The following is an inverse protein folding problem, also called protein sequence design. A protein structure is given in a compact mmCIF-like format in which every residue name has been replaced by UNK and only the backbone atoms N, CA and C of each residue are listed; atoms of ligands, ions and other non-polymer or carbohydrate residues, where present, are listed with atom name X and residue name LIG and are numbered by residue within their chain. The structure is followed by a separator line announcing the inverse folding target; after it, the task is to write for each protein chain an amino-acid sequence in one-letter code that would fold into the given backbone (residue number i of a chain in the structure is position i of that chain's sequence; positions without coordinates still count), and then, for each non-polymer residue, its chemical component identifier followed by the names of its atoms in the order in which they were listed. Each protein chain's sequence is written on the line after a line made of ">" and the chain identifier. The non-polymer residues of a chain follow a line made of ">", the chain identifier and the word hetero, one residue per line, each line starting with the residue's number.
data_IF_183557169442
#
_entry.id   IF_183557169442
#
_cell.length_a   1.000
_cell.length_b   1.000
_cell.length_c   1.000
_cell.angle_alpha   90.00
_cell.angle_beta   90.00
_cell.angle_gamma   90.00
#
_symmetry.space_group_name_H-M   'P 1'
#
loop_
_entity.id
_entity.type
_entity.pdbx_description
1 polymer ?
#
# COMPACT_ATOMS: atom_id res chain seq x y z
N UNK A 1 2.49 16.44 -17.54
CA UNK A 1 2.59 14.75 -16.21
C UNK A 1 0.98 15.30 -15.78
N UNK A 2 0.27 13.98 -16.20
CA UNK A 2 -1.11 13.44 -15.46
C UNK A 2 -0.66 13.32 -13.85
N UNK A 3 -1.12 14.26 -13.20
CA UNK A 3 -0.94 13.97 -11.17
C UNK A 3 -1.50 12.71 -11.09
N UNK A 4 -0.89 12.10 -9.93
CA UNK A 4 -1.34 10.94 -9.48
C UNK A 4 -2.62 10.47 -8.62
N UNK A 5 -3.16 12.05 -8.11
CA UNK A 5 -4.78 12.04 -8.25
C UNK A 5 -5.81 11.70 -9.35
N UNK A 6 -4.88 12.75 -10.47
CA UNK A 6 -6.17 12.85 -11.22
C UNK A 6 -6.25 11.38 -12.28
N UNK A 7 -5.29 9.98 -12.18
CA UNK A 7 -5.32 9.01 -12.37
C UNK A 7 -5.86 8.33 -11.83
N UNK A 8 -6.25 8.38 -10.73
CA UNK A 8 -7.18 7.44 -10.07
C UNK A 8 -8.52 8.18 -9.66
N UNK A 9 -8.72 9.18 -9.89
CA UNK A 9 -10.42 9.67 -10.36
C UNK A 9 -10.57 9.63 -11.79
N UNK A 10 -9.23 10.03 -12.85
CA UNK A 10 -9.94 9.20 -14.36
C UNK A 10 -9.97 7.62 -14.13
N UNK A 11 -9.50 6.64 -13.39
CA UNK A 11 -9.88 5.33 -13.59
C UNK A 11 -11.20 5.04 -12.98
N UNK A 12 -11.79 5.52 -11.56
CA UNK A 12 -12.71 5.25 -11.08
C UNK A 12 -13.65 6.07 -11.68
N UNK A 13 -13.94 7.10 -12.56
CA UNK A 13 -15.04 7.78 -13.54
C UNK A 13 -14.96 6.72 -14.95
N UNK A 14 -13.86 6.37 -15.71
CA UNK A 14 -13.76 5.53 -16.05
C UNK A 14 -14.56 4.36 -16.51
N UNK A 15 -14.27 3.84 -14.60
CA UNK A 15 -14.84 2.24 -14.51
C UNK A 15 -16.29 2.69 -14.41
N UNK A 16 -16.87 3.35 -13.69
CA UNK A 16 -18.39 4.06 -13.59
C UNK A 16 -18.85 4.01 -14.85
N UNK A 17 -18.35 5.07 -15.69
CA UNK A 17 -18.93 5.41 -16.84
C UNK A 17 -18.94 4.21 -18.19
N UNK A 18 -18.47 3.04 -17.25
CA UNK A 18 -17.97 2.03 -18.40
C UNK A 18 -17.63 2.35 -19.83
N UNK A 19 -16.46 3.39 -19.53
CA UNK A 19 -15.60 3.56 -20.86
C UNK A 19 -14.80 2.82 -20.45
N UNK A 20 -13.60 2.14 -19.31
CA UNK A 20 -13.19 1.32 -19.30
C UNK A 20 -13.47 0.40 -18.55
N UNK A 21 -13.39 -0.94 -19.81
CA UNK A 21 -13.56 -2.14 -19.50
C UNK A 21 -12.04 -3.10 -19.13
N UNK A 22 -11.65 -3.65 -17.52
CA UNK A 22 -10.15 -4.10 -17.84
C UNK A 22 -10.57 -5.46 -18.87
N UNK A 23 -9.15 -5.87 -19.66
CA UNK A 23 -9.26 -7.04 -20.35
C UNK A 23 -8.25 -7.65 -19.71
N UNK A 24 -8.06 -8.90 -20.11
CA UNK A 24 -7.35 -10.12 -19.14
C UNK A 24 -5.96 -9.47 -18.76
N UNK A 25 -5.58 -9.24 -19.55
CA UNK A 25 -4.00 -8.56 -18.96
C UNK A 25 -4.07 -8.07 -17.89
N UNK A 26 -4.99 -6.98 -17.80
CA UNK A 26 -5.16 -5.68 -16.70
C UNK A 26 -5.58 -6.20 -15.56
N UNK A 27 -6.74 -7.44 -16.05
CA UNK A 27 -7.33 -8.27 -14.51
C UNK A 27 -6.17 -9.27 -13.96
N UNK A 28 -5.57 -9.45 -14.86
CA UNK A 28 -3.96 -10.78 -14.65
C UNK A 28 -2.97 -10.02 -14.29
N UNK A 29 -2.87 -8.37 -14.30
CA UNK A 29 -1.79 -7.45 -13.34
C UNK A 29 -2.56 -7.04 -12.06
N UNK A 30 -3.66 -7.06 -12.21
CA UNK A 30 -4.73 -6.48 -11.10
C UNK A 30 -4.44 -7.41 -10.18
N UNK A 31 -4.77 -8.89 -10.25
CA UNK A 31 -4.88 -10.12 -9.40
C UNK A 31 -3.78 -10.23 -8.73
N UNK A 32 -2.55 -10.18 -8.98
CA UNK A 32 -0.89 -10.54 -9.47
C UNK A 32 -0.96 -9.49 -8.13
N UNK A 33 -1.24 -8.36 -8.23
CA UNK A 33 -0.87 -7.17 -7.47
C UNK A 33 -1.44 -7.17 -6.40
N UNK A 34 -2.97 -7.86 -6.03
CA UNK A 34 -3.74 -7.57 -4.88
C UNK A 34 -3.08 -8.92 -4.01
N UNK A 35 -3.39 -10.19 -4.63
CA UNK A 35 -2.81 -11.58 -4.23
C UNK A 35 -1.20 -11.47 -3.67
N UNK A 36 0.10 -10.59 -4.32
CA UNK A 36 1.54 -10.72 -3.91
C UNK A 36 1.04 -9.33 -2.60
N UNK A 37 0.44 -8.52 -2.77
CA UNK A 37 0.25 -7.33 -1.14
C UNK A 37 -0.26 -8.31 -0.06
N UNK A 38 -1.22 -8.97 -0.39
CA UNK A 38 -2.04 -9.76 1.03
C UNK A 38 -0.98 -10.78 1.04
N UNK A 39 -0.14 -11.13 0.96
CA UNK A 39 0.84 -12.00 1.24
C UNK A 39 2.33 -11.54 1.81
N UNK A 40 1.71 -10.34 1.70
CA UNK A 40 3.14 -9.46 2.17
C UNK A 40 3.01 -9.54 3.84
N UNK A 41 3.74 -10.93 4.63
CA UNK A 41 3.90 -10.59 6.11
C UNK A 41 4.89 -8.84 6.85
N UNK A 42 4.04 -8.03 7.45
CA UNK A 42 4.78 -6.98 8.28
C UNK A 42 5.92 -7.68 9.33
N UNK A 43 6.88 -7.22 8.67
CA UNK A 43 8.42 -7.07 9.33
C UNK A 43 8.23 -6.44 10.58
N UNK A 44 8.99 -7.26 11.73
CA UNK A 44 9.41 -6.52 12.97
C UNK A 44 10.92 -6.02 12.79
N UNK A 45 11.03 -4.60 13.49
CA UNK A 45 12.23 -4.53 13.68
C UNK A 45 13.04 -5.59 14.58
N UNK A 46 14.68 -5.81 14.45
CA UNK A 46 15.53 -6.82 15.19
C UNK A 46 14.95 -6.62 16.91
N UNK A 47 14.32 -8.07 17.30
CA UNK A 47 14.18 -8.14 18.37
C UNK A 47 12.97 -7.26 19.14
N UNK A 48 12.39 -6.77 18.38
CA UNK A 48 11.20 -6.19 18.49
C UNK A 48 10.05 -7.06 19.18
N UNK A 49 9.43 -6.70 20.12
CA UNK A 49 8.48 -7.89 20.45
C UNK A 49 7.69 -7.78 19.72
N UNK A 50 6.50 -9.46 19.54
CA UNK A 50 5.37 -8.99 18.70
C UNK A 50 3.96 -7.90 19.35
N UNK A 51 3.59 -7.16 18.46
CA UNK A 51 2.78 -6.30 19.29
C UNK A 51 1.63 -6.95 20.10
N UNK A 52 0.78 -6.91 21.11
CA UNK A 52 -0.60 -7.56 21.53
C UNK A 52 -1.62 -6.35 20.93
N UNK A 53 -1.88 -5.75 20.06
CA UNK A 53 -2.22 -4.83 19.55
C UNK A 53 -2.54 -5.79 18.36
N UNK A 54 -4.10 -6.24 18.09
CA UNK A 54 -4.30 -7.09 16.67
C UNK A 54 -3.46 -6.29 15.62
N UNK A 55 -4.17 -5.25 15.62
CA UNK A 55 -3.48 -3.97 14.26
C UNK A 55 -1.72 -3.92 14.30
N UNK A 56 -1.41 -4.33 15.10
CA UNK A 56 0.27 -4.22 15.27
C UNK A 56 0.91 -3.11 15.41
N UNK A 57 2.32 -2.98 15.17
CA UNK A 57 3.15 -1.65 15.59
C UNK A 57 3.48 -0.51 14.87
N UNK A 58 2.97 0.76 14.69
CA UNK A 58 2.61 1.53 13.57
C UNK A 58 4.30 1.49 12.76
N UNK A 59 4.79 0.87 13.41
CA UNK A 59 6.60 1.27 13.36
C UNK A 59 6.27 -0.36 11.78
N UNK A 60 5.72 -1.44 12.71
CA UNK A 60 5.77 -2.82 11.25
C UNK A 60 4.54 -1.85 10.35
N UNK A 61 3.59 -1.11 10.64
CA UNK A 61 2.92 -1.12 8.94
C UNK A 61 3.69 0.00 8.34
N UNK A 62 4.40 0.89 8.93
CA UNK A 62 5.41 1.59 8.04
C UNK A 62 6.45 0.77 7.27
N UNK A 63 6.99 -0.66 7.77
CA UNK A 63 7.74 -0.90 7.15
C UNK A 63 6.94 -1.99 6.18
N UNK A 64 5.61 -2.49 6.21
CA UNK A 64 4.82 -2.93 5.37
C UNK A 64 4.70 -2.19 4.38
N UNK A 65 4.51 -1.01 4.33
CA UNK A 65 4.19 -0.08 3.47
C UNK A 65 5.36 0.14 2.32
N UNK A 66 6.53 0.24 3.37
CA UNK A 66 7.82 0.18 2.46
C UNK A 66 7.93 -1.17 1.05
N UNK A 67 7.68 -2.56 1.58
CA UNK A 67 7.51 -3.38 1.38
C UNK A 67 6.80 -3.25 0.10
N UNK A 68 5.58 -3.13 0.08
CA UNK A 68 4.10 -2.81 -1.08
C UNK A 68 4.83 -2.07 -2.06
N UNK A 69 5.22 -1.02 -1.80
CA UNK A 69 5.62 0.34 -2.67
C UNK A 69 6.90 -0.57 -3.67
N UNK A 70 7.67 -1.23 -2.84
CA UNK A 70 8.46 -2.04 -3.64
C UNK A 70 8.05 -3.02 -4.80
N UNK A 71 7.25 -3.64 -4.24
CA UNK A 71 6.07 -4.75 -4.72
C UNK A 71 5.73 -4.33 -5.99
N UNK A 72 4.93 -2.91 -5.95
CA UNK A 72 3.93 -1.98 -6.48
C UNK A 72 5.21 -1.72 -7.80
N UNK A 73 5.61 -1.49 -7.51
CA UNK A 73 7.27 -0.35 -8.27
C UNK A 73 7.61 -1.62 -9.68
N UNK A 74 8.06 -3.15 -8.79
CA UNK A 74 8.23 -4.13 -9.33
C UNK A 74 7.30 -4.22 -10.35
N UNK A 75 6.19 -4.69 -9.92
CA UNK A 75 4.95 -5.34 -10.87
C UNK A 75 4.88 -4.22 -12.12
N UNK A 76 4.79 -3.00 -11.43
CA UNK A 76 4.75 -1.85 -12.33
C UNK A 76 5.28 -2.05 -13.95
N UNK A 77 6.97 -2.25 -13.37
CA UNK A 77 8.01 -2.35 -14.36
C UNK A 77 8.33 -3.29 -15.14
N UNK A 78 7.39 -4.19 -14.47
CA UNK A 78 7.49 -5.77 -15.31
C UNK A 78 6.07 -5.87 -16.71
N UNK A 79 5.32 -4.94 -16.37
CA UNK A 79 3.96 -4.32 -17.05
C UNK A 79 4.07 -3.55 -18.05
N UNK A 80 4.87 -2.56 -17.68
CA UNK A 80 4.80 -1.25 -18.03
C UNK A 80 5.08 -1.65 -19.72
N UNK A 81 5.92 -2.22 -20.43
CA UNK A 81 6.28 -2.39 -21.84
C UNK A 81 5.05 -3.41 -22.65
N UNK A 82 4.58 -3.44 -21.33
CA UNK A 82 3.19 -4.48 -22.17
C UNK A 82 1.95 -3.59 -22.24
N UNK A 83 1.37 -3.13 -21.50
CA UNK A 83 0.64 -2.27 -21.05
C UNK A 83 1.13 -0.67 -20.69
N UNK A 84 1.53 0.41 -21.34
CA UNK A 84 2.00 1.31 -21.62
C UNK A 84 1.00 2.94 -20.96
N UNK A 85 -0.33 2.83 -21.20
CA UNK A 85 -1.30 3.68 -21.19
C UNK A 85 -2.82 2.79 -20.65
N UNK A 86 -2.44 1.55 -19.71
CA UNK A 86 -3.77 1.24 -19.27
C UNK A 86 -4.17 2.03 -17.93
N UNK A 87 -5.32 1.74 -17.58
CA UNK A 87 -5.22 2.56 -16.10
C UNK A 87 -5.27 1.70 -15.01
N UNK A 88 -5.05 0.02 -15.63
CA UNK A 88 -4.33 -0.89 -14.30
C UNK A 88 -3.20 -0.04 -13.58
N UNK A 89 -2.44 -0.29 -15.11
CA UNK A 89 -0.88 0.42 -14.50
C UNK A 89 -0.46 1.33 -13.89
N UNK A 90 -1.52 2.17 -14.71
CA UNK A 90 -1.46 4.37 -13.67
C UNK A 90 -2.43 3.56 -12.52
N UNK A 91 -2.91 2.90 -12.20
CA UNK A 91 -3.46 3.22 -10.69
C UNK A 91 -2.62 1.73 -9.89
N UNK A 92 -1.86 1.19 -10.59
CA UNK A 92 -1.10 0.61 -9.52
C UNK A 92 0.70 1.30 -9.51
N UNK A 93 0.97 2.36 -10.71
CA UNK A 93 1.81 3.88 -10.35
C UNK A 93 1.47 4.12 -9.13
N UNK A 94 0.21 4.63 -9.10
CA UNK A 94 -0.23 5.97 -8.12
C UNK A 94 -0.28 4.95 -6.70
N UNK A 95 -0.54 3.79 -6.84
CA UNK A 95 -0.26 3.05 -5.42
C UNK A 95 0.92 2.85 -4.97
N UNK A 96 2.29 2.95 -5.58
CA UNK A 96 3.71 2.95 -5.77
C UNK A 96 4.31 4.63 -5.54
N UNK A 97 3.56 4.91 -5.96
CA UNK A 97 4.04 6.40 -5.99
C UNK A 97 3.73 7.06 -4.05
N UNK A 98 2.44 6.63 -4.53
CA UNK A 98 1.98 6.93 -2.70
C UNK A 98 2.81 5.95 -1.51
N UNK A 99 2.71 4.95 -1.85
CA UNK A 99 3.24 4.20 -0.93
C UNK A 99 5.02 4.91 -0.61
N UNK A 100 5.41 4.72 -1.70
CA UNK A 100 7.07 5.29 -1.58
C UNK A 100 6.65 6.25 -0.69
N UNK A 101 6.22 7.40 -0.30
CA UNK A 101 6.18 8.27 0.43
C UNK A 101 6.76 7.96 2.24
N UNK A 102 6.57 7.03 2.48
CA UNK A 102 7.14 6.15 3.19
C UNK A 102 8.28 5.75 3.85
N UNK A 103 9.27 5.33 2.76
CA UNK A 103 10.45 5.08 2.85
C UNK A 103 11.63 5.66 3.30
N UNK A 104 11.45 7.53 3.52
CA UNK A 104 12.30 8.26 4.38
C UNK A 104 12.13 7.77 6.19
N UNK A 105 11.01 7.77 6.21
CA UNK A 105 10.40 7.48 7.50
C UNK A 105 10.72 6.05 8.14
N UNK A 106 10.89 5.43 7.14
CA UNK A 106 10.73 3.35 7.52
C UNK A 106 12.51 3.80 7.60
N UNK A 107 13.25 4.65 6.82
CA UNK A 107 14.82 4.35 7.34
C UNK A 107 15.28 5.10 8.54
N UNK A 108 14.14 6.01 8.76
CA UNK A 108 14.57 7.22 10.17
C UNK A 108 14.51 5.66 11.14
N UNK A 109 13.23 5.00 11.14
CA UNK A 109 13.07 3.89 11.95
C UNK A 109 13.76 2.95 12.45
N UNK A 110 14.40 2.36 11.32
CA UNK A 110 15.51 1.48 10.94
C UNK A 110 16.81 1.83 12.07
N UNK A 111 17.06 3.40 11.82
CA UNK A 111 18.33 4.12 11.76
C UNK A 111 18.25 4.07 13.16
N UNK A 112 17.00 4.83 13.60
CA UNK A 112 16.70 4.81 15.59
C UNK A 112 16.44 4.03 16.54
N UNK A 113 15.87 2.52 15.82
CA UNK A 113 16.08 1.90 16.70
C UNK A 113 17.21 1.13 17.11
N UNK A 114 18.26 0.92 15.51
CA UNK A 114 19.46 0.55 15.95
C UNK A 114 20.54 1.28 16.57
N UNK A 115 20.17 3.02 16.90
CA UNK A 115 20.78 3.18 17.63
C UNK A 115 20.29 3.25 19.28
N UNK A 116 19.25 3.50 19.38
CA UNK A 116 18.31 3.54 20.78
C UNK A 116 17.52 2.67 21.32
N UNK A 117 17.11 1.04 20.84
CA UNK A 117 16.40 0.77 20.94
C UNK A 117 16.54 0.26 22.62
N UNK A 118 14.93 0.07 23.10
CA UNK A 118 14.42 0.39 24.41
C UNK A 118 15.11 -0.95 25.48
N UNK A 119 15.75 -0.75 26.36
CA UNK A 119 16.40 -1.82 27.43
C UNK A 119 15.57 -1.75 28.39
N UNK A 120 15.10 -2.45 29.23
CA UNK A 120 14.16 -4.23 28.39
C UNK A 120 13.07 -3.47 27.06
N UNK A 121 13.11 -4.71 26.06
CA UNK A 121 12.48 -4.55 24.73
C UNK A 121 11.04 -5.40 25.55
N UNK A 122 9.94 -4.36 26.24
CA UNK A 122 8.61 -4.59 26.47
C UNK A 122 7.88 -4.38 25.73
N UNK A 123 6.56 -4.61 26.06
CA UNK A 123 5.51 -3.83 24.79
C UNK A 123 5.78 -2.29 25.14
N UNK A 124 5.36 -1.60 26.43
CA UNK A 124 5.25 -0.66 26.87
C UNK A 124 6.62 0.15 26.56
N UNK A 125 7.84 -0.63 27.02
CA UNK A 125 8.35 0.70 26.46
C UNK A 125 8.89 0.51 24.88
N UNK A 126 8.84 -0.17 23.52
CA UNK A 126 8.13 -0.10 22.49
C UNK A 126 7.13 1.23 22.33
N UNK A 127 6.01 0.83 23.11
CA UNK A 127 5.09 1.82 22.80
C UNK A 127 5.44 3.42 22.91
N UNK A 128 6.31 3.51 23.88
CA UNK A 128 7.26 5.11 24.53
C UNK A 128 7.92 4.98 23.11
N UNK A 129 8.38 4.41 22.80
CA UNK A 129 9.81 4.38 21.74
C UNK A 129 8.62 4.62 20.29
N UNK A 130 7.81 4.11 19.73
CA UNK A 130 7.08 4.70 19.03
C UNK A 130 6.42 6.52 19.00
N UNK A 131 5.99 6.64 20.69
CA UNK A 131 5.63 8.05 20.87
C UNK A 131 6.44 8.92 20.74
N UNK A 132 7.69 8.65 21.00
CA UNK A 132 9.04 9.81 20.40
C UNK A 132 8.91 9.55 19.29
N UNK A 133 9.33 8.40 18.86
CA UNK A 133 9.95 8.68 17.02
C UNK A 133 8.70 8.95 15.98
N UNK A 134 7.32 8.68 16.35
CA UNK A 134 6.11 8.44 15.27
C UNK A 134 5.40 10.07 16.46
N UNK A 135 5.91 11.40 16.19
CA UNK A 135 4.71 12.54 17.08
C UNK A 135 3.68 12.17 16.17
N UNK A 136 2.26 13.15 16.84
CA UNK A 136 1.19 12.92 16.42
C UNK A 136 1.04 13.33 15.01
N UNK A 137 1.39 14.46 14.46
CA UNK A 137 2.05 14.97 13.17
C UNK A 137 2.26 13.90 11.76
N UNK A 138 3.40 13.39 12.39
CA UNK A 138 3.50 11.92 11.44
C UNK A 138 2.97 10.81 11.45
N UNK A 139 2.02 10.98 12.40
CA UNK A 139 0.84 9.89 12.83
C UNK A 139 -0.13 10.01 11.78
N UNK A 140 -0.86 11.38 12.02
CA UNK A 140 -1.29 11.96 11.15
C UNK A 140 -1.25 11.83 9.42
N UNK A 141 0.04 11.75 9.21
CA UNK A 141 0.35 12.09 7.70
C UNK A 141 0.50 10.45 7.34
N UNK A 142 0.73 10.08 8.20
CA UNK A 142 0.95 8.08 7.84
C UNK A 142 -1.00 7.78 7.66
N UNK A 143 -2.11 8.25 8.68
CA UNK A 143 -2.88 7.82 8.75
C UNK A 143 -4.16 8.22 7.39
N UNK A 144 -3.58 9.54 7.17
CA UNK A 144 -3.86 10.03 4.97
C UNK A 144 -2.98 9.66 4.48
N UNK A 145 -2.09 8.73 4.30
CA UNK A 145 -1.36 8.07 3.49
C UNK A 145 -2.15 6.91 3.17
N UNK A 146 -2.24 6.28 4.35
CA UNK A 146 -3.15 4.61 4.44
C UNK A 146 -4.44 5.31 3.68
N UNK A 147 -5.21 5.73 4.42
CA UNK A 147 -6.47 6.32 3.53
C UNK A 147 -6.66 6.21 1.93
N UNK A 148 -5.33 7.03 1.45
CA UNK A 148 -5.03 7.48 -0.17
C UNK A 148 -4.97 5.54 -0.64
N UNK A 149 -4.37 4.92 0.23
CA UNK A 149 -3.44 4.00 -0.29
C UNK A 149 -5.18 2.77 -0.52
N UNK A 150 -6.05 2.95 0.81
CA UNK A 150 -7.24 2.23 0.29
C UNK A 150 -7.93 2.42 -0.75
N UNK A 151 -8.20 3.92 -0.89
CA UNK A 151 -8.82 4.39 -2.35
C UNK A 151 -8.76 3.98 -3.00
N UNK A 152 -6.96 3.60 -3.50
CA UNK A 152 -6.56 3.32 -4.92
C UNK A 152 -6.48 1.90 -5.02
N UNK A 153 -6.44 1.13 -3.56
CA UNK A 153 -6.88 -0.15 -3.70
C UNK A 153 -8.33 -0.68 -3.99
N UNK A 154 -8.80 0.32 -3.24
CA UNK A 154 -10.80 -0.38 -3.76
C UNK A 154 -11.23 -0.29 -4.95
N UNK A 155 -10.91 0.55 -5.89
CA UNK A 155 -10.58 1.06 -7.68
C UNK A 155 -9.71 -0.40 -8.31
N UNK A 156 -8.77 -0.62 -7.39
CA UNK A 156 -8.20 -1.72 -7.75
C UNK A 156 -9.31 -3.32 -7.91
N UNK A 157 -9.08 -3.04 -6.47
CA UNK A 157 -10.52 -4.38 -6.39
C UNK A 157 -11.53 -4.69 -7.19
N UNK A 158 -12.45 -3.20 -7.50
CA UNK A 158 -13.41 -2.89 -7.87
C UNK A 158 -13.52 -3.27 -9.76
N UNK A 159 -12.51 -3.11 -10.46
CA UNK A 159 -11.61 -3.05 -11.30
C UNK A 159 -11.68 -4.76 -11.70
N UNK A 160 -11.21 -5.35 -10.85
CA UNK A 160 -10.94 -6.57 -10.82
C UNK A 160 -12.07 -7.74 -10.60
N UNK A 161 -13.09 -7.56 -9.63
CA UNK A 161 -14.18 -8.28 -9.22
C UNK A 161 -15.38 -7.93 -9.92
N UNK A 162 -15.01 -6.86 -10.87
CA UNK A 162 -16.58 -6.11 -11.51
C UNK A 162 -17.32 -5.59 -10.76
N UNK A 163 -16.96 -5.21 -9.32
CA UNK A 163 -18.26 -4.91 -8.31
C UNK A 163 -18.56 -3.12 -8.42
N UNK A 164 -18.03 -2.70 -9.27
CA UNK A 164 -18.68 -1.75 -9.54
C UNK A 164 -20.29 -1.64 -10.06
N UNK A 165 -20.90 -2.35 -10.79
CA UNK A 165 -21.53 -2.24 -11.49
C UNK A 165 -22.73 -3.60 -10.76
N UNK A 166 -22.53 -4.45 -10.01
CA UNK A 166 -23.38 -4.92 -9.16
C UNK A 166 -23.57 -6.18 -9.97
N UNK A 167 -22.95 -6.67 -11.04
CA UNK A 167 -23.35 -7.94 -11.44
C UNK A 167 -23.21 -9.47 -10.84
N UNK A 168 -23.69 -9.66 -10.44
CA UNK A 168 -23.39 -11.37 -9.56
C UNK A 168 -22.39 -11.95 -10.44
N UNK A 169 -21.09 -12.48 -9.32
CA UNK A 169 -20.22 -13.48 -9.84
C UNK A 169 -20.83 -14.63 -10.76
N UNK A 170 -20.30 -14.65 -11.81
CA UNK A 170 -20.67 -15.70 -12.83
C UNK A 170 -19.67 -17.07 -11.46
N UNK A 171 -20.45 -17.94 -10.86
CA UNK A 171 -20.07 -18.92 -10.57
C UNK A 171 -19.75 -20.08 -11.98
N UNK A 172 -18.56 -20.79 -11.51
CA UNK A 172 -17.88 -21.46 -12.24
C UNK A 172 -18.22 -22.88 -11.81
#
# INVERSE_FOLDING_TARGET
>A
MTHPVDAVDAAAVALGERVWMPHDDELALGRTFLSHRDALEPRLLPDMPRSADPQGWITQHVLWLEDVAALAENLRNQWYSHLPTSHMTALISAYAEHARAVTPLAAHLRDAWAAESPTPRTQEQVTWWEDWHLPPAQRQQLDALTHRLIVIGSVVVAAVTGAWHGEPAQEV
#
